data_IF_560520421419
#
_entry.id   IF_560520421419
#
_cell.length_a   1.000
_cell.length_b   1.000
_cell.length_c   1.000
_cell.angle_alpha   90.00
_cell.angle_beta   90.00
_cell.angle_gamma   90.00
#
_symmetry.space_group_name_H-M   'P 1'
#
loop_
_entity.id
_entity.type
_entity.pdbx_description
1 polymer ?
#
# COMPACT_ATOMS: atom_id res chain seq x y z
N UNK A 1 14.64 0.65 -10.23
CA UNK A 1 14.36 0.76 -8.82
C UNK A 1 13.53 -0.15 -8.93
N UNK A 2 13.14 -1.01 -7.54
CA UNK A 2 12.29 -1.86 -7.06
C UNK A 2 11.05 -1.65 -6.44
N UNK A 3 9.95 -1.95 -6.97
CA UNK A 3 9.01 -1.32 -5.88
C UNK A 3 7.65 -2.48 -5.78
N UNK A 4 6.58 -2.00 -4.50
CA UNK A 4 5.86 -2.80 -3.91
C UNK A 4 4.79 -2.37 -4.59
N UNK A 5 3.51 -3.45 -4.64
CA UNK A 5 2.35 -2.97 -4.93
C UNK A 5 1.11 -3.11 -3.53
N UNK A 6 0.59 -2.27 -3.96
CA UNK A 6 -0.76 -2.24 -2.81
C UNK A 6 -1.45 -3.35 -3.01
N UNK A 7 -1.61 -4.59 -2.12
CA UNK A 7 -2.03 -5.73 -1.94
C UNK A 7 -3.81 -5.39 -2.54
N UNK A 8 -4.38 -6.35 -3.41
CA UNK A 8 -5.93 -6.25 -3.71
C UNK A 8 -5.73 -4.40 -4.42
N UNK A 9 -4.53 -3.81 -5.56
CA UNK A 9 -5.25 -2.44 -6.11
C UNK A 9 -5.80 -2.60 -7.28
N UNK A 10 -6.17 -3.79 -7.92
CA UNK A 10 -6.88 -3.91 -8.97
C UNK A 10 -8.23 -4.27 -8.93
N UNK A 11 -9.15 -4.55 -7.46
CA UNK A 11 -9.90 -4.58 -7.60
C UNK A 11 -10.42 -3.65 -6.62
N UNK A 12 -9.84 -2.53 -5.82
CA UNK A 12 -9.97 -1.14 -5.47
C UNK A 12 -10.43 -0.07 -6.23
N UNK A 13 -9.49 -0.21 -7.66
CA UNK A 13 -9.31 0.83 -8.38
C UNK A 13 -10.34 0.93 -9.84
N UNK A 14 -11.44 1.47 -9.46
CA UNK A 14 -12.36 1.91 -9.99
C UNK A 14 -12.42 2.56 -11.72
N UNK A 15 -10.87 3.85 -11.60
CA UNK A 15 -10.70 4.27 -12.23
C UNK A 15 -9.50 3.95 -13.47
N UNK A 16 -9.74 3.40 -14.62
CA UNK A 16 -8.56 2.65 -15.46
C UNK A 16 -7.95 3.76 -16.44
N UNK A 17 -8.90 5.19 -15.95
CA UNK A 17 -8.07 6.09 -17.71
C UNK A 17 -8.31 7.65 -16.73
N UNK A 18 -8.10 8.04 -15.47
CA UNK A 18 -8.24 9.46 -14.08
C UNK A 18 -7.25 8.63 -13.57
N UNK A 19 -6.76 9.78 -13.44
CA UNK A 19 -5.95 10.30 -11.87
C UNK A 19 -6.73 11.01 -11.04
N UNK A 20 -8.66 10.74 -10.31
CA UNK A 20 -8.93 11.34 -9.53
C UNK A 20 -7.93 12.17 -8.13
N UNK A 21 -8.55 13.09 -7.77
CA UNK A 21 -7.92 13.82 -6.78
C UNK A 21 -8.21 13.39 -5.24
N UNK A 22 -8.70 12.22 -5.17
CA UNK A 22 -8.82 11.14 -4.04
C UNK A 22 -9.14 9.87 -4.31
N UNK A 23 -8.95 8.92 -3.19
CA UNK A 23 -8.98 7.90 -2.62
C UNK A 23 -10.01 7.63 -2.13
N UNK A 24 -11.14 6.48 -2.12
CA UNK A 24 -11.89 5.77 -1.21
C UNK A 24 -11.52 5.03 0.35
N UNK A 25 -11.55 5.34 1.36
CA UNK A 25 -11.23 4.62 2.46
C UNK A 25 -12.44 3.60 2.39
N UNK A 26 -12.41 2.33 2.28
CA UNK A 26 -13.39 1.67 2.78
C UNK A 26 -13.52 1.41 4.13
N UNK A 27 -14.64 1.58 5.06
CA UNK A 27 -15.12 1.26 6.02
C UNK A 27 -14.72 -0.03 6.96
N UNK A 28 -14.62 -0.84 6.27
CA UNK A 28 -14.00 -2.29 6.43
C UNK A 28 -12.69 -2.88 6.84
N UNK A 29 -11.99 -1.53 6.96
CA UNK A 29 -10.23 -1.50 7.13
C UNK A 29 -10.49 -1.61 8.46
N UNK A 30 -11.56 -1.03 9.29
CA UNK A 30 -11.41 -1.20 10.66
C UNK A 30 -11.73 -2.74 11.56
N UNK A 31 -12.51 -3.69 10.21
CA UNK A 31 -12.34 -5.17 10.80
C UNK A 31 -11.69 -5.77 10.26
N UNK A 32 -10.16 -5.20 9.80
CA UNK A 32 -9.04 -6.19 9.13
C UNK A 32 -8.10 -5.78 10.82
N UNK A 33 -7.98 -7.44 10.77
CA UNK A 33 -7.19 -7.38 12.19
C UNK A 33 -5.88 -7.03 11.94
N UNK A 34 -5.10 -7.42 10.68
CA UNK A 34 -4.05 -6.85 10.52
C UNK A 34 -3.44 -5.44 10.53
N UNK A 35 -4.67 -4.82 10.16
CA UNK A 35 -4.51 -3.25 10.03
C UNK A 35 -4.63 -2.53 11.39
N UNK A 36 -6.00 -3.16 12.17
CA UNK A 36 -5.83 -2.64 13.16
C UNK A 36 -5.13 -3.30 14.31
N UNK A 37 -4.27 -4.15 14.63
CA UNK A 37 -2.88 -4.32 14.86
C UNK A 37 -1.13 -3.71 14.66
N UNK A 38 -1.87 -3.03 13.52
CA UNK A 38 -0.31 -1.89 13.07
C UNK A 38 -0.38 -0.93 14.26
N UNK A 39 0.97 -0.38 14.84
CA UNK A 39 1.54 0.63 15.17
C UNK A 39 0.45 1.66 14.87
N UNK A 40 0.27 3.09 15.40
CA UNK A 40 -0.49 3.98 14.72
C UNK A 40 -0.30 5.15 14.01
N UNK A 41 1.30 5.26 14.29
CA UNK A 41 2.01 6.06 13.07
C UNK A 41 2.08 4.92 11.89
N UNK A 42 1.96 3.61 11.84
CA UNK A 42 2.47 3.34 10.55
C UNK A 42 0.67 2.80 9.80
N UNK A 43 -0.25 2.95 10.70
CA UNK A 43 -1.63 3.12 10.16
C UNK A 43 -1.46 4.74 9.33
N UNK A 44 -1.37 5.93 9.63
CA UNK A 44 -1.05 6.98 9.12
C UNK A 44 -0.08 6.96 7.71
N UNK A 45 0.89 6.31 8.07
CA UNK A 45 2.09 6.18 6.73
C UNK A 45 1.30 4.95 5.32
N UNK A 46 0.38 4.22 6.06
CA UNK A 46 -0.07 3.46 5.35
C UNK A 46 -1.40 4.11 4.52
N UNK A 47 -1.98 4.91 4.90
CA UNK A 47 -2.94 6.17 4.64
C UNK A 47 -2.23 6.81 3.24
N UNK A 48 -1.10 7.38 3.80
CA UNK A 48 -0.45 7.90 2.81
C UNK A 48 0.24 7.55 1.62
N UNK A 49 0.88 6.39 1.50
CA UNK A 49 1.04 5.15 0.80
C UNK A 49 -0.29 4.92 -0.37
N UNK A 50 -1.19 4.61 -0.08
CA UNK A 50 -2.31 4.37 -0.57
C UNK A 50 -2.31 5.87 -1.38
N UNK A 51 -2.05 7.12 -1.06
CA UNK A 51 -2.41 8.14 -1.55
C UNK A 51 -1.56 8.28 -3.06
N UNK A 52 -0.16 8.00 -2.12
CA UNK A 52 0.85 8.03 -3.50
C UNK A 52 0.51 7.38 -4.54
N UNK A 53 0.38 5.97 -4.00
CA UNK A 53 -0.06 4.90 -4.70
C UNK A 53 -1.32 5.06 -6.05
N UNK A 54 -1.65 5.72 -5.20
CA UNK A 54 -3.12 6.29 -6.35
C UNK A 54 -2.70 7.29 -7.78
N UNK A 55 -1.55 7.75 -7.20
CA UNK A 55 -0.62 8.35 -8.85
C UNK A 55 -0.03 8.06 -9.23
N UNK A 56 0.47 6.61 -8.76
CA UNK A 56 1.43 5.67 -9.43
C UNK A 56 1.21 4.22 -9.61
N UNK A 57 0.03 4.39 -10.02
CA UNK A 57 -0.47 3.15 -10.67
C UNK A 57 -0.73 1.85 -9.32
N UNK A 58 -0.63 2.07 -8.85
CA UNK A 58 -0.50 1.03 -7.11
C UNK A 58 0.70 0.85 -6.95
N UNK A 59 1.65 1.25 -7.51
CA UNK A 59 3.19 1.19 -6.77
C UNK A 59 3.96 2.16 -5.61
N UNK A 60 4.53 1.66 -4.91
CA UNK A 60 5.26 2.19 -4.15
C UNK A 60 7.00 2.30 -4.55
N UNK A 61 8.06 2.96 -4.46
CA UNK A 61 9.49 2.13 -4.53
C UNK A 61 9.68 1.92 -3.35
N UNK A 62 10.51 1.09 -3.24
CA UNK A 62 11.15 0.90 -1.81
C UNK A 62 12.47 1.75 -1.58
N UNK A 63 12.09 3.22 -1.31
CA UNK A 63 13.27 4.19 -0.96
C UNK A 63 12.61 5.01 0.32
N UNK A 64 12.65 4.41 1.41
CA UNK A 64 11.97 4.85 2.42
C UNK A 64 12.71 6.54 2.81
N UNK A 65 14.30 6.87 2.58
CA UNK A 65 14.38 8.47 2.06
C UNK A 65 13.60 9.35 1.74
N UNK A 66 13.05 9.10 0.62
CA UNK A 66 12.78 9.75 -0.80
C UNK A 66 10.94 9.98 -0.31
N UNK A 67 10.29 8.68 -0.07
CA UNK A 67 9.05 8.71 0.59
C UNK A 67 8.76 9.63 2.30
N UNK A 68 9.88 9.64 3.01
CA UNK A 68 9.77 10.34 4.16
C UNK A 68 9.14 11.67 3.73
N UNK A 69 10.72 12.47 3.06
CA UNK A 69 10.48 13.80 2.61
C UNK A 69 8.73 13.78 1.77
N UNK A 70 9.00 13.05 1.09
CA UNK A 70 7.73 13.21 -0.02
C UNK A 70 6.13 13.18 0.48
N UNK A 71 6.31 12.53 1.48
CA UNK A 71 4.98 12.24 2.53
C UNK A 71 5.15 12.94 3.76
N UNK A 72 5.92 13.86 3.76
CA UNK A 72 6.49 14.73 5.55
C UNK A 72 5.94 13.64 6.62
N UNK A 73 6.58 12.46 6.73
CA UNK A 73 6.49 11.59 7.75
C UNK A 73 7.82 11.12 8.13
N UNK A 74 7.75 10.22 9.45
CA UNK A 74 9.31 9.82 10.10
C UNK A 74 9.27 8.94 10.25
N UNK A 75 10.47 7.74 10.30
CA UNK A 75 10.74 6.26 10.28
C UNK A 75 9.64 5.58 9.94
N UNK A 76 9.51 5.61 8.50
CA UNK A 76 8.98 4.50 7.64
C UNK A 76 9.40 3.53 7.65
N UNK A 77 8.53 2.60 8.12
CA UNK A 77 9.17 1.28 8.51
C UNK A 77 8.15 0.43 7.29
N UNK A 78 8.62 0.11 6.29
CA UNK A 78 8.40 -0.37 5.20
C UNK A 78 7.70 -2.23 5.72
N UNK A 79 9.16 -2.72 6.19
CA UNK A 79 8.61 -3.90 6.17
C UNK A 79 7.84 -4.75 7.46
N UNK A 80 7.07 -3.87 8.36
CA UNK A 80 5.67 -4.18 8.77
C UNK A 80 4.70 -3.71 7.78
N UNK A 81 4.87 -3.41 6.62
CA UNK A 81 4.00 -3.21 6.08
C UNK A 81 3.42 -4.38 5.29
N UNK A 82 4.51 -4.85 4.67
CA UNK A 82 5.26 -5.76 4.00
C UNK A 82 4.50 -7.52 4.37
N UNK A 83 4.99 -7.51 5.80
CA UNK A 83 4.92 -8.83 6.77
C UNK A 83 3.26 -8.66 7.47
N UNK A 84 2.58 -7.78 7.48
CA UNK A 84 1.14 -7.38 7.46
C UNK A 84 0.18 -7.85 6.09
N UNK A 85 0.82 -7.54 4.79
CA UNK A 85 0.12 -8.08 3.48
C UNK A 85 -0.21 -7.05 2.90
N UNK A 86 -0.42 -5.49 3.27
CA UNK A 86 -0.23 -4.45 3.28
C UNK A 86 -0.14 -4.47 1.70
N UNK A 87 1.61 -4.34 1.50
CA UNK A 87 2.21 -4.13 0.29
C UNK A 87 3.30 -5.66 0.10
N UNK A 88 3.05 -5.61 -1.26
CA UNK A 88 3.26 -6.86 -1.52
C UNK A 88 4.68 -6.70 -2.73
N UNK A 89 6.02 -7.90 -2.39
CA UNK A 89 7.15 -7.80 -3.21
C UNK A 89 6.50 -8.32 -4.69
N UNK A 90 6.81 -7.44 -5.63
CA UNK A 90 6.74 -7.51 -6.88
C UNK A 90 7.84 -8.53 -7.36
N UNK A 91 8.71 -9.26 -6.91
CA UNK A 91 9.97 -9.86 -7.39
C UNK A 91 9.64 -11.55 -6.73
N UNK A 92 8.43 -11.95 -6.90
CA UNK A 92 8.30 -13.45 -6.28
C UNK A 92 6.73 -13.74 -6.66
N UNK A 93 6.10 -13.59 -8.31
CA UNK A 93 5.38 -14.58 -8.89
C UNK A 93 6.51 -16.15 -9.89
N UNK A 94 6.13 -16.37 -8.66
CA UNK A 94 6.57 -18.02 -9.11
C UNK A 94 5.13 -19.10 -8.32
N UNK A 95 3.99 -19.06 -8.69
CA UNK A 95 3.26 -20.48 -8.98
C UNK A 95 2.66 -20.51 -7.57
N UNK A 96 1.57 -19.85 -7.21
CA UNK A 96 0.49 -20.51 -6.43
C UNK A 96 -0.67 -20.81 -7.30
N UNK A 97 -1.41 -21.83 -7.73
CA UNK A 97 -2.80 -21.55 -8.10
C UNK A 97 -3.79 -21.22 -6.99
N UNK A 98 -4.83 -20.54 -8.18
CA UNK A 98 -5.99 -20.78 -7.53
C UNK A 98 -6.66 -21.41 -6.72
N UNK A 99 -6.67 -22.01 -5.54
CA UNK A 99 -7.62 -23.35 -5.14
C UNK A 99 -8.93 -22.31 -4.49
N UNK A 100 -9.84 -22.70 -4.91
CA UNK A 100 -11.06 -22.73 -4.50
C UNK A 100 -12.01 -21.60 -3.40
#
# INVERSE_FOLDING_TARGET
MHFLIVKNWEQFQHYARRNPPWIKLHRAVMDDYAFCSLPDAAKGHLMLLWLYASQNNGKVPVDPPFLENKLSIKNLNLDVLIERGFLINTSFTNGVPAHE
#
